data_IF_942979719744
#
_entry.id   IF_942979719744
#
_cell.length_a   1.000
_cell.length_b   1.000
_cell.length_c   1.000
_cell.angle_alpha   90.00
_cell.angle_beta   90.00
_cell.angle_gamma   90.00
#
_symmetry.space_group_name_H-M   'P 1'
#
loop_
_entity.id
_entity.type
_entity.pdbx_description
1 polymer ?
#
# COMPACT_ATOMS: atom_id res chain seq x y z
N UNK A 1 18.31 4.07 -10.21
CA UNK A 1 17.64 3.28 -8.58
C UNK A 1 16.03 3.13 -8.80
N UNK A 2 15.86 1.68 -8.73
CA UNK A 2 14.61 1.42 -8.64
C UNK A 2 14.60 0.28 -6.88
N UNK A 3 13.91 0.97 -5.87
CA UNK A 3 13.72 -0.09 -4.96
C UNK A 3 11.88 -0.16 -4.82
N UNK A 4 11.41 -0.71 -3.66
CA UNK A 4 9.80 -1.73 -4.04
C UNK A 4 9.73 -0.95 -2.38
N UNK A 5 9.28 -0.13 -2.23
CA UNK A 5 8.72 0.37 -0.62
C UNK A 5 7.39 0.01 -1.13
N UNK A 6 6.69 -0.55 0.18
CA UNK A 6 4.94 -1.14 -0.08
C UNK A 6 4.37 0.17 0.34
N UNK A 7 4.55 1.35 1.10
CA UNK A 7 3.69 2.20 1.14
C UNK A 7 2.53 1.72 1.58
N UNK A 8 1.46 3.01 2.00
CA UNK A 8 0.65 3.05 2.34
C UNK A 8 -0.50 2.22 1.71
N UNK A 9 -0.59 2.51 0.48
CA UNK A 9 -1.52 1.81 -0.73
C UNK A 9 -1.11 0.70 -1.06
N UNK A 10 -0.15 -0.39 -0.57
CA UNK A 10 -0.06 -1.19 -1.12
C UNK A 10 -0.63 -2.58 -0.49
N UNK A 11 -1.82 -2.40 -0.34
CA UNK A 11 -2.64 -3.36 0.26
C UNK A 11 -3.75 -3.54 -0.95
N UNK A 12 -3.86 -2.80 -1.49
CA UNK A 12 -5.58 -2.20 -2.86
C UNK A 12 -4.32 -2.49 -4.22
N UNK A 13 -2.90 -1.80 -4.72
CA UNK A 13 -2.43 -1.30 -5.43
C UNK A 13 -1.07 -2.50 -5.80
N UNK A 14 -0.67 -2.94 -4.42
CA UNK A 14 0.60 -3.53 -5.20
C UNK A 14 2.06 -2.55 -4.69
N UNK A 15 3.38 -3.45 -4.62
CA UNK A 15 4.31 -2.88 -4.40
C UNK A 15 4.75 -2.47 -5.74
N UNK A 16 5.73 -0.84 -5.63
CA UNK A 16 6.23 -0.81 -7.20
C UNK A 16 6.50 -1.73 -8.22
N UNK A 17 7.20 -2.94 -7.44
CA UNK A 17 7.20 -4.07 -8.86
C UNK A 17 6.23 -4.43 -9.57
N UNK A 18 5.03 -4.59 -9.02
CA UNK A 18 3.71 -4.94 -9.47
C UNK A 18 3.31 -3.48 -10.55
N UNK A 19 3.66 -2.39 -10.27
CA UNK A 19 3.40 -1.35 -11.32
C UNK A 19 4.91 -1.64 -12.46
N UNK A 20 6.11 -1.84 -12.49
CA UNK A 20 6.94 -1.76 -13.27
C UNK A 20 6.08 -2.73 -14.52
N UNK A 21 6.16 -2.72 -15.70
CA UNK A 21 5.94 -3.47 -16.74
C UNK A 21 7.15 -3.55 -17.80
N UNK A 22 7.81 -2.58 -18.12
CA UNK A 22 9.20 -2.87 -18.97
C UNK A 22 10.67 -1.80 -18.17
N UNK A 23 11.68 -2.19 -18.19
CA UNK A 23 13.08 -1.77 -17.98
C UNK A 23 13.49 -1.15 -18.99
N UNK A 24 14.32 -0.28 -19.14
CA UNK A 24 15.56 0.19 -20.00
C UNK A 24 16.65 0.20 -19.16
N UNK A 25 17.61 -0.67 -19.34
CA UNK A 25 18.70 -0.32 -18.02
C UNK A 25 19.99 -0.67 -19.06
N UNK A 26 20.92 0.38 -18.65
CA UNK A 26 22.67 0.50 -19.24
C UNK A 26 23.06 -0.30 -18.20
N UNK A 27 23.74 -1.78 -18.83
CA UNK A 27 24.98 -2.34 -18.15
C UNK A 27 26.11 -1.78 -18.06
N UNK A 28 27.00 -2.56 -16.90
CA UNK A 28 28.34 -2.32 -16.87
C UNK A 28 29.30 -2.19 -18.35
N UNK A 29 28.69 -2.94 -19.37
CA UNK A 29 29.23 -2.77 -21.10
C UNK A 29 28.60 -1.29 -21.10
N UNK A 30 28.23 -1.03 -20.84
CA UNK A 30 27.79 0.26 -21.08
C UNK A 30 26.52 0.39 -22.54
N UNK A 31 26.21 -0.52 -22.67
CA UNK A 31 25.27 -0.65 -23.75
C UNK A 31 23.36 -1.01 -22.82
N UNK A 32 22.65 -0.51 -23.53
CA UNK A 32 20.97 0.16 -22.70
C UNK A 32 20.47 -1.72 -23.52
N UNK A 33 20.44 -2.15 -22.70
CA UNK A 33 19.15 -3.54 -22.93
C UNK A 33 17.92 -3.23 -22.23
N UNK A 34 16.63 -3.95 -22.70
CA UNK A 34 15.05 -3.55 -22.57
C UNK A 34 15.10 -4.97 -21.81
N UNK A 35 14.47 -4.53 -20.59
CA UNK A 35 13.72 -5.95 -20.26
C UNK A 35 11.86 -5.80 -19.41
N UNK A 36 11.85 -6.80 -19.63
CA UNK A 36 10.07 -6.93 -19.97
C UNK A 36 9.79 -6.44 -20.91
N UNK A 37 8.04 -6.20 -20.92
CA UNK A 37 7.27 -6.24 -22.21
C UNK A 37 6.20 -5.22 -22.28
N UNK A 38 5.76 -4.13 -22.85
CA UNK A 38 4.43 -3.21 -22.48
C UNK A 38 3.09 -3.86 -22.34
N UNK A 39 3.01 -5.35 -22.78
CA UNK A 39 2.08 -6.04 -23.06
C UNK A 39 1.55 -6.67 -21.66
N UNK A 40 0.17 -6.55 -21.08
CA UNK A 40 -0.11 -7.01 -20.25
C UNK A 40 0.14 -8.14 -19.54
N UNK A 41 0.62 -9.09 -20.43
CA UNK A 41 0.34 -10.93 -20.15
C UNK A 41 2.04 -10.20 -21.41
N UNK A 42 3.34 -11.45 -20.89
CA UNK A 42 4.14 -11.73 -21.58
C UNK A 42 4.96 -12.84 -20.85
N UNK A 43 4.86 -14.38 -21.33
CA UNK A 43 5.30 -15.56 -21.28
C UNK A 43 6.47 -15.60 -21.81
N UNK A 44 6.86 -14.98 -22.69
CA UNK A 44 8.53 -14.76 -23.34
C UNK A 44 9.75 -15.07 -22.43
N UNK A 45 10.18 -15.87 -22.43
CA UNK A 45 11.55 -16.18 -21.38
C UNK A 45 11.25 -15.89 -20.25
N UNK A 46 12.47 -15.32 -19.26
CA UNK A 46 12.69 -15.08 -18.07
C UNK A 46 11.94 -13.48 -17.71
N UNK A 47 11.60 -13.77 -16.65
CA UNK A 47 11.47 -12.46 -16.32
C UNK A 47 12.67 -11.65 -15.34
N UNK A 48 13.86 -11.14 -16.33
CA UNK A 48 14.66 -10.55 -15.78
C UNK A 48 14.72 -9.40 -15.43
N UNK A 49 13.52 -8.82 -15.91
CA UNK A 49 13.19 -7.26 -14.55
C UNK A 49 12.62 -7.45 -13.58
N UNK A 50 12.31 -8.37 -12.84
CA UNK A 50 12.12 -8.34 -11.78
C UNK A 50 13.38 -8.62 -10.88
N UNK A 51 14.63 -9.14 -11.57
CA UNK A 51 16.12 -9.31 -10.80
C UNK A 51 16.33 -8.06 -10.86
N UNK A 52 16.09 -7.09 -11.63
CA UNK A 52 16.43 -5.46 -11.96
C UNK A 52 16.08 -4.72 -10.81
N UNK A 53 14.75 -5.06 -10.57
CA UNK A 53 13.90 -4.49 -9.45
C UNK A 53 14.24 -4.54 -8.53
N UNK A 54 14.62 -3.83 -7.16
CA UNK A 54 15.50 -4.12 -6.04
C UNK A 54 16.93 -4.50 -6.33
N UNK A 55 17.20 -4.04 -7.01
CA UNK A 55 18.92 -5.00 -6.92
C UNK A 55 19.59 -2.89 -6.47
N UNK A 56 18.99 -2.29 -6.28
CA UNK A 56 19.31 -1.20 -5.87
C UNK A 56 20.48 -0.47 -6.61
N UNK A 57 20.22 -0.74 -8.29
CA UNK A 57 21.39 -0.60 -9.16
C UNK A 57 22.96 -0.93 -8.79
N UNK A 58 23.02 -1.90 -8.14
CA UNK A 58 24.00 -3.16 -8.73
C UNK A 58 24.10 -3.57 -9.59
N UNK A 59 23.43 -3.97 -10.33
CA UNK A 59 23.29 -4.84 -11.79
C UNK A 59 22.83 -3.75 -13.10
N UNK A 60 23.27 -2.59 -12.80
CA UNK A 60 23.17 -1.53 -13.74
C UNK A 60 22.07 -0.69 -13.34
N UNK A 61 22.18 0.59 -14.37
CA UNK A 61 21.69 1.68 -14.17
C UNK A 61 20.31 2.12 -15.22
N UNK A 62 19.18 2.08 -14.45
CA UNK A 62 18.08 2.33 -14.91
C UNK A 62 17.52 3.58 -15.20
N UNK A 63 17.24 3.63 -17.02
CA UNK A 63 17.14 4.86 -17.33
C UNK A 63 16.21 5.36 -17.92
N UNK A 64 14.70 4.51 -17.80
CA UNK A 64 13.74 4.29 -18.47
C UNK A 64 12.96 3.64 -17.59
N UNK A 65 11.57 3.78 -17.43
CA UNK A 65 10.47 2.84 -16.45
C UNK A 65 9.41 3.02 -17.23
N UNK A 66 8.48 1.99 -17.37
CA UNK A 66 7.35 2.07 -18.03
C UNK A 66 6.34 1.21 -16.79
N UNK A 67 5.25 1.89 -16.65
CA UNK A 67 4.45 1.65 -15.73
C UNK A 67 3.07 1.60 -16.20
N UNK A 68 2.32 0.68 -15.22
CA UNK A 68 0.94 1.06 -15.47
C UNK A 68 0.48 1.61 -14.70
N UNK A 69 -0.54 2.68 -14.88
CA UNK A 69 -1.44 3.56 -14.23
C UNK A 69 -2.99 3.14 -13.60
N UNK A 70 -3.37 3.27 -12.90
CA UNK A 70 -4.46 3.03 -11.93
C UNK A 70 -5.35 4.46 -12.06
N UNK A 71 -6.60 4.71 -12.90
CA UNK A 71 -7.46 5.72 -12.76
C UNK A 71 -7.32 6.17 -11.54
N UNK A 72 -7.42 7.54 -11.16
CA UNK A 72 -7.33 8.55 -9.81
C UNK A 72 -8.73 7.89 -9.13
N UNK A 73 -9.09 7.69 -8.23
CA UNK A 73 -10.28 7.50 -7.48
C UNK A 73 -10.82 8.66 -6.85
N UNK A 74 -12.32 8.39 -7.61
CA UNK A 74 -13.19 10.03 -7.35
C UNK A 74 -13.65 10.62 -5.72
N UNK A 75 -13.82 9.27 -5.11
CA UNK A 75 -14.37 9.33 -3.32
C UNK A 75 -12.79 8.62 -2.66
N UNK A 76 -12.41 9.09 -1.46
CA UNK A 76 -11.55 8.30 -0.71
C UNK A 76 -12.30 8.82 0.63
N UNK A 77 -11.88 7.80 1.84
CA UNK A 77 -12.49 8.08 3.31
C UNK A 77 -11.44 7.73 3.97
N UNK A 78 -10.90 7.79 5.27
CA UNK A 78 -10.35 7.26 6.24
C UNK A 78 -11.32 7.05 7.24
N UNK A 79 -11.31 5.78 8.12
CA UNK A 79 -12.18 5.70 9.46
C UNK A 79 -11.14 5.53 10.43
N UNK A 80 -10.97 5.61 11.83
CA UNK A 80 -10.15 5.32 12.87
C UNK A 80 -11.23 4.65 13.40
N UNK A 81 -10.72 3.25 13.77
CA UNK A 81 -11.20 2.46 15.01
C UNK A 81 -10.51 2.16 15.95
N UNK A 82 -10.97 2.92 17.51
CA UNK A 82 -10.35 2.64 18.57
C UNK A 82 -10.86 0.87 18.74
N UNK A 83 -9.90 0.65 19.85
CA UNK A 83 -9.60 -0.72 20.40
C UNK A 83 -9.75 -0.83 21.76
N UNK A 84 -9.93 -1.58 22.89
CA UNK A 84 -9.46 -1.40 24.27
C UNK A 84 -7.76 -1.69 24.19
N UNK A 85 -7.28 -2.60 23.34
CA UNK A 85 -6.02 -3.02 23.44
C UNK A 85 -5.18 -2.72 21.85
N UNK A 86 -3.99 -2.59 21.62
CA UNK A 86 -3.41 -2.87 20.42
C UNK A 86 -3.55 -4.75 19.86
N UNK A 87 -3.68 -5.15 20.55
CA UNK A 87 -4.02 -6.85 20.61
C UNK A 87 -5.34 -7.35 19.65
N UNK A 88 -6.06 -6.29 20.19
CA UNK A 88 -7.11 -6.43 19.82
C UNK A 88 -7.87 -5.82 18.57
N UNK A 89 -6.97 -5.06 18.39
CA UNK A 89 -6.71 -3.88 16.95
C UNK A 89 -6.12 -4.86 15.88
N UNK A 90 -4.70 -5.84 16.12
CA UNK A 90 -4.11 -6.42 15.49
C UNK A 90 -5.01 -7.58 15.20
N UNK A 91 -5.75 -8.48 15.92
CA UNK A 91 -6.45 -9.67 15.70
C UNK A 91 -7.82 -9.22 14.89
N UNK A 92 -8.04 -8.24 14.86
CA UNK A 92 -9.50 -7.83 14.06
C UNK A 92 -9.15 -7.17 12.47
N UNK A 93 -7.54 -7.61 12.07
CA UNK A 93 -7.28 -7.15 10.72
C UNK A 93 -7.75 -8.61 9.90
N UNK A 94 -7.00 -9.17 10.04
CA UNK A 94 -7.95 -11.10 9.07
C UNK A 94 -8.84 -10.81 8.96
N UNK A 95 -10.14 -10.66 9.90
CA UNK A 95 -11.49 -10.71 10.05
C UNK A 95 -11.66 -9.88 8.65
N UNK A 96 -11.59 -8.30 8.78
CA UNK A 96 -11.98 -7.18 8.31
C UNK A 96 -11.10 -7.96 6.12
N UNK A 97 -9.84 -8.54 6.12
CA UNK A 97 -9.73 -8.83 4.82
C UNK A 97 -10.96 -10.02 4.39
N UNK A 98 -10.69 -11.03 5.57
CA UNK A 98 -11.85 -12.28 4.97
C UNK A 98 -13.10 -11.60 4.47
N UNK A 99 -13.75 -10.83 4.99
CA UNK A 99 -15.36 -9.81 4.98
C UNK A 99 -15.07 -10.08 3.40
N UNK A 100 -14.09 -9.81 3.03
CA UNK A 100 -13.83 -9.69 1.29
C UNK A 100 -13.55 -7.98 0.93
N UNK A 101 -13.78 -7.24 2.17
CA UNK A 101 -13.49 -6.10 1.96
C UNK A 101 -11.56 -5.84 1.11
N UNK A 102 -11.10 -4.93 0.30
CA UNK A 102 -10.12 -4.58 -0.08
C UNK A 102 -9.52 -2.95 0.17
N UNK A 103 -9.28 -3.01 1.64
CA UNK A 103 -9.25 -1.48 1.67
C UNK A 103 -7.77 -0.77 1.58
N UNK A 104 -7.59 0.10 0.79
CA UNK A 104 -6.39 0.68 0.54
C UNK A 104 -5.53 1.15 1.52
N UNK A 105 -5.55 0.84 3.03
CA UNK A 105 -4.50 0.84 3.47
C UNK A 105 -4.87 0.56 4.70
N UNK A 106 -4.13 -0.28 5.70
CA UNK A 106 -4.07 -0.86 7.07
C UNK A 106 -3.20 -0.48 7.90
N UNK A 107 -3.19 0.53 8.99
CA UNK A 107 -2.26 1.05 10.05
C UNK A 107 -2.91 0.46 10.99
N UNK A 108 -2.23 0.69 11.73
CA UNK A 108 -2.34 0.34 13.56
C UNK A 108 -1.68 1.28 14.30
N UNK A 109 -1.78 1.90 15.47
CA UNK A 109 -0.97 2.64 16.12
C UNK A 109 -1.40 1.94 17.92
N UNK A 110 -0.21 2.49 18.69
CA UNK A 110 -0.61 2.03 20.04
C UNK A 110 -0.95 3.34 20.76
N UNK A 111 -1.41 3.18 22.20
CA UNK A 111 -1.56 5.05 22.66
C UNK A 111 -0.40 5.11 22.73
N UNK A 112 0.91 4.40 23.24
CA UNK A 112 2.03 5.25 23.58
C UNK A 112 2.62 6.15 22.97
N UNK A 113 2.36 5.69 21.55
CA UNK A 113 3.24 6.24 20.13
C UNK A 113 1.89 7.48 19.99
N UNK A 114 0.80 7.64 19.95
CA UNK A 114 -0.03 8.85 20.00
C UNK A 114 0.33 9.82 21.07
N UNK A 115 0.69 9.18 22.42
CA UNK A 115 1.06 10.34 23.41
C UNK A 115 2.44 10.85 23.69
N UNK A 116 2.81 10.22 22.97
CA UNK A 116 4.46 10.76 22.53
C UNK A 116 4.18 11.66 21.63
N UNK A 117 3.49 11.89 20.19
CA UNK A 117 3.36 12.23 19.39
C UNK A 117 2.50 13.91 19.76
N UNK A 118 1.01 13.70 20.69
CA UNK A 118 0.79 14.75 21.13
C UNK A 118 1.54 15.79 21.96
N UNK A 119 2.68 14.68 22.82
CA UNK A 119 3.73 15.71 23.84
C UNK A 119 4.50 16.44 22.98
N UNK A 120 4.97 15.96 21.91
CA UNK A 120 5.99 16.46 20.66
C UNK A 120 5.46 17.41 19.94
N UNK A 121 3.91 17.34 19.31
CA UNK A 121 3.50 18.32 18.35
C UNK A 121 2.84 19.14 19.04
N UNK A 122 2.20 19.01 20.48
CA UNK A 122 1.31 20.02 21.26
C UNK A 122 -0.17 19.95 20.95
N UNK A 123 -0.62 18.76 19.86
CA UNK A 123 -1.65 18.62 19.70
C UNK A 123 -2.63 17.53 20.51
N UNK A 124 -3.80 17.68 20.51
CA UNK A 124 -4.91 16.45 20.58
C UNK A 124 -5.34 15.58 19.63
N UNK A 125 -5.23 14.07 19.63
CA UNK A 125 -5.58 13.37 18.89
C UNK A 125 -6.77 13.58 19.02
N UNK A 126 -7.72 12.73 18.09
CA UNK A 126 -9.36 13.84 18.36
C UNK A 126 -10.07 12.04 18.89
N UNK A 127 -9.38 10.64 19.11
CA UNK A 127 -10.47 9.81 19.90
C UNK A 127 -8.95 9.81 21.09
N UNK A 128 -9.98 9.97 22.29
CA UNK A 128 -9.72 9.91 23.80
C UNK A 128 -9.70 8.70 24.40
N UNK A 129 -10.44 7.60 23.82
CA UNK A 129 -10.81 6.43 23.85
C UNK A 129 -10.08 5.03 23.18
N UNK A 130 -9.94 3.53 24.02
CA UNK A 130 -8.98 2.91 24.03
C UNK A 130 -7.61 2.88 23.82
N UNK A 131 -6.63 1.74 23.84
CA UNK A 131 -5.53 1.58 23.90
C UNK A 131 -4.62 1.28 22.47
N UNK A 132 -5.96 0.92 21.57
CA UNK A 132 -5.00 0.59 20.16
C UNK A 132 -5.99 1.33 18.91
N UNK A 133 -5.42 1.54 18.12
CA UNK A 133 -6.11 2.19 16.69
C UNK A 133 -5.92 1.27 15.37
N UNK A 134 -6.63 1.32 14.66
CA UNK A 134 -6.22 0.90 13.11
C UNK A 134 -7.30 1.97 12.34
N UNK A 135 -6.40 2.60 11.21
CA UNK A 135 -6.34 3.65 10.26
C UNK A 135 -6.78 2.52 8.98
N UNK A 136 -8.12 2.83 8.24
CA UNK A 136 -8.58 1.93 7.45
C UNK A 136 -8.76 2.86 6.59
N UNK A 137 -7.95 2.72 5.33
CA UNK A 137 -8.59 3.77 3.92
C UNK A 137 -9.23 3.00 3.15
N UNK A 138 -10.56 3.73 2.38
CA UNK A 138 -11.01 3.38 1.24
C UNK A 138 -10.86 4.59 -0.03
N UNK A 139 -10.95 3.59 -1.33
CA UNK A 139 -11.00 4.41 -2.44
C UNK A 139 -11.91 3.71 -3.46
N UNK A 140 -12.91 4.67 -3.42
CA UNK A 140 -13.98 4.27 -4.60
C UNK A 140 -14.50 5.33 -5.73
N UNK A 141 -15.37 4.77 -6.85
CA UNK A 141 -15.80 5.55 -7.63
C UNK A 141 -17.13 5.99 -7.42
N UNK A 142 -17.78 5.88 -6.30
CA UNK A 142 -19.13 6.55 -5.89
C UNK A 142 -19.06 6.17 -4.57
N UNK A 143 -19.71 7.35 -4.32
CA UNK A 143 -20.39 7.31 -2.28
C UNK A 143 -20.58 6.37 -2.03
N UNK A 144 -21.69 5.47 -2.87
CA UNK A 144 -22.56 4.14 -2.21
C UNK A 144 -21.37 3.68 -1.68
N UNK A 145 -20.19 2.77 -3.03
CA UNK A 145 -19.61 1.81 -2.74
C UNK A 145 -18.67 1.98 -1.32
N UNK A 146 -18.12 3.36 -1.23
CA UNK A 146 -17.10 3.62 0.08
C UNK A 146 -17.98 3.23 1.30
N UNK A 147 -18.96 3.86 1.21
CA UNK A 147 -19.89 3.71 2.78
C UNK A 147 -20.23 2.65 2.75
N UNK A 148 -20.40 1.32 1.88
CA UNK A 148 -20.72 0.10 2.19
C UNK A 148 -19.61 -0.68 2.60
N UNK A 149 -18.51 -0.75 1.75
CA UNK A 149 -17.18 -1.48 2.45
C UNK A 149 -16.69 -0.53 3.78
N UNK A 150 -17.42 0.87 4.49
CA UNK A 150 -17.01 1.17 5.54
C UNK A 150 -18.12 0.41 6.45
N UNK A 151 -19.21 0.78 6.40
CA UNK A 151 -19.87 -0.31 7.15
C UNK A 151 -19.50 -1.51 7.29
N UNK A 152 -19.14 -2.69 5.99
CA UNK A 152 -18.68 -3.81 6.37
C UNK A 152 -17.21 -3.83 6.87
N UNK A 153 -16.34 -3.33 7.03
CA UNK A 153 -15.24 -3.21 7.75
C UNK A 153 -15.26 -3.45 9.25
N UNK A 154 -16.60 -1.77 9.86
CA UNK A 154 -16.82 -1.68 10.95
C UNK A 154 -18.01 -2.46 11.13
N UNK A 155 -18.64 -3.78 10.96
CA UNK A 155 -19.33 -4.43 11.18
C UNK A 155 -18.97 -5.71 11.70
N UNK A 156 -17.13 -5.74 10.74
CA UNK A 156 -16.48 -7.02 11.39
C UNK A 156 -15.30 -7.00 12.13
N UNK A 157 -15.74 -5.56 12.95
CA UNK A 157 -14.52 -5.07 13.96
C UNK A 157 -15.02 -5.64 15.07
N UNK A 158 -16.77 -5.58 15.41
CA UNK A 158 -17.03 -5.87 16.70
C UNK A 158 -17.12 -7.56 16.83
#
# INVERSE_FOLDING_TARGET
MIQTPGGLKAVKYGVTREHIRQLKVVLTDGKLYKFGAKAVKSSSGYSLKDLIIGSEATLGVVTEVTMRLYPTPRKSINALIPFPTLDDAIKSVPAILASGVVPTTVEFMGRKVINLWEKYYNQKFPVDEGNGFILLGFDAFTDGEVQAELKKAVATTK
#
